data_IF_321588891154
#
_entry.id   IF_321588891154
#
_cell.length_a   1.000
_cell.length_b   1.000
_cell.length_c   1.000
_cell.angle_alpha   90.00
_cell.angle_beta   90.00
_cell.angle_gamma   90.00
#
_symmetry.space_group_name_H-M   'P 1'
#
loop_
_entity.id
_entity.type
_entity.pdbx_description
1 polymer ?
#
# COMPACT_ATOMS: atom_id res chain seq x y z
N UNK A 1 13.65 15.02 2.05
CA UNK A 1 13.28 13.67 2.43
C UNK A 1 13.47 12.81 1.04
N UNK A 2 13.88 11.86 1.48
CA UNK A 2 14.59 10.74 -0.20
C UNK A 2 13.44 10.55 -1.09
N UNK A 3 13.02 11.03 -2.04
CA UNK A 3 11.76 10.94 -3.00
C UNK A 3 11.46 9.32 -3.20
N UNK A 4 11.81 8.69 -2.67
CA UNK A 4 11.45 7.50 -2.46
C UNK A 4 10.08 7.08 -1.36
N UNK A 5 10.59 7.74 -0.38
CA UNK A 5 9.73 7.88 0.93
C UNK A 5 8.56 8.79 0.68
N UNK A 6 8.30 9.76 -0.18
CA UNK A 6 7.29 10.36 -0.72
C UNK A 6 6.30 9.68 -1.57
N UNK A 7 6.71 8.51 -2.08
CA UNK A 7 5.51 7.94 -2.90
C UNK A 7 4.86 6.68 -2.34
N UNK A 8 5.82 6.21 -1.18
CA UNK A 8 5.48 5.93 -0.04
C UNK A 8 4.55 6.08 1.17
N UNK A 9 4.52 7.43 1.35
CA UNK A 9 3.86 7.98 2.19
C UNK A 9 1.97 7.65 1.74
N UNK A 10 1.56 8.25 0.34
CA UNK A 10 0.21 7.87 0.71
C UNK A 10 -0.06 6.54 1.07
N UNK A 11 0.64 5.71 0.16
CA UNK A 11 -0.04 4.04 0.67
C UNK A 11 -0.38 4.12 2.31
N UNK A 12 0.79 4.50 2.87
CA UNK A 12 0.69 4.26 4.39
C UNK A 12 -0.16 4.95 5.20
N UNK A 13 -0.85 6.05 4.88
CA UNK A 13 -2.02 6.91 5.21
C UNK A 13 -3.23 5.90 4.79
N UNK A 14 -3.31 5.82 3.29
CA UNK A 14 -4.49 5.29 2.99
C UNK A 14 -4.76 3.75 4.07
N UNK A 15 -3.80 2.99 4.16
CA UNK A 15 -3.80 1.93 4.88
C UNK A 15 -4.07 2.08 6.58
N UNK A 16 -3.49 3.46 6.93
CA UNK A 16 -3.83 3.77 7.82
C UNK A 16 -5.23 4.09 8.49
N UNK A 17 -5.24 5.04 7.58
CA UNK A 17 -7.37 5.90 7.74
C UNK A 17 -8.30 4.45 7.42
N UNK A 18 -7.85 3.54 6.73
CA UNK A 18 -8.43 2.58 6.12
C UNK A 18 -8.71 1.84 7.56
N UNK A 19 -7.60 1.37 8.69
CA UNK A 19 -7.98 0.68 9.73
C UNK A 19 -7.83 1.46 10.56
N UNK A 20 -8.44 2.89 11.27
CA UNK A 20 -9.40 3.57 11.63
C UNK A 20 -10.55 3.65 11.30
N UNK A 21 -11.20 3.50 9.95
CA UNK A 21 -12.13 3.42 9.59
C UNK A 21 -13.10 1.80 10.14
N UNK A 22 -12.23 0.94 9.76
CA UNK A 22 -12.53 -0.55 10.51
C UNK A 22 -12.78 -0.54 11.74
N UNK A 23 -11.64 0.33 12.78
CA UNK A 23 -12.22 0.49 13.77
C UNK A 23 -13.32 0.76 14.42
N UNK A 24 -13.60 2.51 13.61
CA UNK A 24 -14.95 3.10 13.91
C UNK A 24 -16.40 2.70 13.73
N UNK A 25 -16.21 1.68 12.53
CA UNK A 25 -17.28 0.78 11.63
C UNK A 25 -17.90 -0.22 12.87
N UNK A 26 -16.99 -0.73 13.34
CA UNK A 26 -16.79 -1.88 14.67
C UNK A 26 -17.78 -1.49 15.75
N UNK A 27 -17.05 -0.67 16.06
CA UNK A 27 -16.92 -0.32 17.79
C UNK A 27 -18.26 0.78 18.13
N UNK A 28 -18.33 2.06 16.94
CA UNK A 28 -19.44 2.77 17.03
C UNK A 28 -19.99 2.87 15.88
N UNK A 29 -20.51 2.55 15.10
CA UNK A 29 -21.87 2.28 13.87
C UNK A 29 -22.15 1.26 14.06
N UNK A 30 -22.18 -0.35 15.21
CA UNK A 30 -22.19 -1.15 15.37
C UNK A 30 -22.82 -2.33 14.43
N UNK A 31 -21.96 -1.71 13.09
CA UNK A 31 -21.88 -2.21 12.13
C UNK A 31 -20.86 -3.48 11.66
N UNK A 32 -20.88 -4.57 12.44
CA UNK A 32 -19.50 -5.34 12.59
C UNK A 32 -19.11 -5.94 11.59
N UNK A 33 -20.04 -6.42 10.72
CA UNK A 33 -19.58 -7.15 9.25
C UNK A 33 -19.02 -5.96 8.37
N UNK A 34 -19.35 -4.53 8.18
CA UNK A 34 -18.52 -3.75 7.29
C UNK A 34 -17.44 -3.52 8.29
N UNK A 35 -16.63 -3.10 9.42
CA UNK A 35 -15.68 -3.06 9.91
C UNK A 35 -15.09 -4.19 9.54
N UNK A 36 -15.13 -5.30 9.39
CA UNK A 36 -14.40 -6.50 8.91
C UNK A 36 -13.70 -6.58 8.01
N UNK A 37 -15.03 -6.22 6.70
CA UNK A 37 -14.49 -6.35 5.74
C UNK A 37 -13.81 -4.94 5.08
N UNK A 38 -13.72 -3.82 5.69
CA UNK A 38 -13.01 -2.76 5.51
C UNK A 38 -11.06 -3.13 6.19
N UNK A 39 -11.15 -3.90 7.49
CA UNK A 39 -10.25 -4.18 7.86
C UNK A 39 -9.67 -4.96 6.95
N UNK A 40 -10.20 -5.78 6.15
CA UNK A 40 -9.83 -6.83 4.98
C UNK A 40 -9.00 -5.66 4.24
N UNK A 41 -9.05 -5.13 4.17
CA UNK A 41 -8.69 -3.74 2.82
C UNK A 41 -7.53 -3.11 3.13
N UNK A 42 -6.96 -3.12 4.32
CA UNK A 42 -5.51 -2.84 4.59
C UNK A 42 -4.52 -3.65 4.28
N UNK A 43 -4.40 -4.72 4.02
CA UNK A 43 -3.45 -5.45 4.11
C UNK A 43 -3.11 -5.77 2.25
N UNK A 44 -4.68 -5.35 1.76
CA UNK A 44 -4.35 -5.13 0.37
C UNK A 44 -4.12 -3.78 -0.24
N UNK A 45 -4.30 -3.07 0.62
CA UNK A 45 -3.45 -1.62 -0.16
C UNK A 45 -2.28 -0.94 -0.07
N UNK A 46 -1.56 -1.76 0.98
CA UNK A 46 -0.22 -2.38 1.27
C UNK A 46 0.09 -3.30 0.36
N UNK A 47 -0.62 -4.17 -0.22
CA UNK A 47 -0.04 -4.86 -1.21
C UNK A 47 0.29 -4.87 -2.66
N UNK A 48 -0.94 -3.63 -2.62
CA UNK A 48 -1.56 -2.94 -4.01
C UNK A 48 -0.24 -1.75 -4.12
N UNK A 49 0.49 -1.08 -3.01
CA UNK A 49 1.48 0.13 -2.82
C UNK A 49 2.70 -0.66 -3.05
N UNK A 50 2.87 -2.23 -2.53
CA UNK A 50 4.05 -2.42 -2.88
C UNK A 50 4.51 -3.04 -4.26
N UNK A 51 3.32 -3.31 -5.20
CA UNK A 51 2.78 -3.82 -6.28
C UNK A 51 3.23 -2.40 -7.62
N UNK A 52 2.66 -1.29 -7.19
CA UNK A 52 3.20 -0.10 -7.79
C UNK A 52 4.63 0.59 -7.40
N UNK A 53 4.89 0.06 -6.58
CA UNK A 53 6.31 0.95 -5.98
C UNK A 53 7.58 -0.38 -6.22
N UNK A 54 7.17 -1.68 -6.58
CA UNK A 54 8.18 -2.50 -6.91
C UNK A 54 9.32 -2.41 -8.30
N UNK A 55 10.30 -2.40 -8.22
CA UNK A 55 11.42 -2.33 -9.23
C UNK A 55 11.14 -3.52 -10.10
N UNK A 56 10.80 -3.14 -11.09
CA UNK A 56 10.48 -4.21 -12.57
C UNK A 56 11.82 -4.44 -12.86
N UNK A 57 12.28 -5.74 -11.64
CA UNK A 57 13.30 -6.53 -12.02
C UNK A 57 13.65 -6.89 -13.53
N UNK A 58 12.85 -7.02 -14.84
CA UNK A 58 13.43 -6.62 -16.45
C UNK A 58 14.02 -5.09 -16.81
N UNK A 59 13.41 -4.23 -15.82
CA UNK A 59 14.14 -3.05 -16.11
C UNK A 59 15.64 -2.33 -16.22
N UNK A 60 15.87 -3.38 -14.73
CA UNK A 60 17.19 -3.07 -14.28
C UNK A 60 17.69 -4.15 -14.78
N UNK A 61 17.19 -5.33 -15.62
CA UNK A 61 18.58 -6.21 -16.90
C UNK A 61 19.26 -4.98 -17.41
N UNK A 62 17.73 -4.67 -18.48
CA UNK A 62 18.21 -4.18 -19.18
C UNK A 62 19.26 -3.00 -19.40
N UNK A 63 18.84 -2.15 -18.56
CA UNK A 63 19.86 -1.16 -18.14
C UNK A 63 21.43 -1.57 -17.98
N UNK A 64 21.60 -2.61 -17.26
CA UNK A 64 22.93 -3.16 -17.29
C UNK A 64 23.33 -3.22 -18.57
N UNK A 65 22.71 -4.47 -19.20
CA UNK A 65 23.21 -4.81 -20.42
C UNK A 65 23.58 -4.10 -21.45
N UNK A 66 23.01 -2.63 -21.47
CA UNK A 66 23.65 -1.48 -22.50
C UNK A 66 24.72 -1.23 -21.95
N UNK A 67 24.68 -0.72 -20.29
CA UNK A 67 25.83 0.05 -19.82
C UNK A 67 27.61 -0.97 -20.10
N UNK A 68 27.51 -1.73 -19.99
CA UNK A 68 28.39 -3.19 -20.35
C UNK A 68 28.74 -3.31 -21.32
N UNK A 69 28.17 -2.52 -22.21
CA UNK A 69 28.68 -2.64 -23.80
C UNK A 69 29.70 -1.52 -24.45
#
# INVERSE_FOLDING_TARGET
MPQSVRVKIPFLIAGFLSFLFSVWLYFVADNTTAGIFVGLWVPSIHSLGTLLLAPVEGAVRLQRVEVDR
#
